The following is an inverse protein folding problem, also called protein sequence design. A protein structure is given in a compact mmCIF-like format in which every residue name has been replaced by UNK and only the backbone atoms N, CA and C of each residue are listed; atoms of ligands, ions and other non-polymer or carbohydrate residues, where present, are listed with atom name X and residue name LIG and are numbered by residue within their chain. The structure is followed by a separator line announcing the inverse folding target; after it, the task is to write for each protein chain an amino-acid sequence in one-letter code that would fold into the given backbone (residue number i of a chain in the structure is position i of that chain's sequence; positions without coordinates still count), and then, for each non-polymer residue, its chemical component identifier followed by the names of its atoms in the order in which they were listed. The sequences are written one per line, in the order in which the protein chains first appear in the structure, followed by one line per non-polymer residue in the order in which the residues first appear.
data_IF_243346848761
#
_entry.id   IF_243346848761
#
_cell.length_a   1.000
_cell.length_b   1.000
_cell.length_c   1.000
_cell.angle_alpha   90.00
_cell.angle_beta   90.00
_cell.angle_gamma   90.00
#
_symmetry.space_group_name_H-M   'P 1'
#
loop_
_entity.id
_entity.type
_entity.pdbx_description
1 polymer ?
#
# COMPACT_ATOMS: atom_id res chain seq x y z
N UNK A 1 16.91 64.85 23.93
CA UNK A 1 15.99 65.07 22.59
C UNK A 1 16.51 63.54 21.91
N UNK A 2 15.83 62.81 21.73
CA UNK A 2 15.11 61.99 20.99
C UNK A 2 15.30 61.99 19.80
N UNK A 3 15.72 60.34 19.06
CA UNK A 3 15.46 60.52 17.78
C UNK A 3 14.82 58.32 17.88
N UNK A 4 13.85 58.02 17.80
CA UNK A 4 12.93 57.06 17.79
C UNK A 4 14.02 56.10 16.14
N UNK A 5 14.02 55.06 16.82
CA UNK A 5 14.40 53.94 15.57
C UNK A 5 13.38 53.00 15.54
N UNK A 6 12.33 53.30 14.23
CA UNK A 6 12.04 52.39 13.33
C UNK A 6 11.85 51.26 12.96
N UNK A 7 11.71 50.00 13.66
CA UNK A 7 11.50 48.82 13.22
C UNK A 7 10.65 48.54 12.83
N UNK A 8 10.73 48.31 11.60
CA UNK A 8 9.76 47.83 10.47
C UNK A 8 10.11 46.08 10.92
N UNK A 9 8.73 45.32 11.12
CA UNK A 9 8.74 43.94 11.60
C UNK A 9 7.81 43.88 10.70
N UNK A 10 7.95 43.05 9.10
CA UNK A 10 6.91 42.27 8.23
C UNK A 10 7.17 40.61 9.27
N UNK A 11 6.23 40.51 8.85
CA UNK A 11 5.88 38.80 8.96
C UNK A 11 5.69 38.36 7.32
N UNK A 12 6.42 37.57 7.45
CA UNK A 12 5.93 36.57 5.89
C UNK A 12 5.48 35.41 5.87
N UNK A 13 4.19 36.14 5.73
CA UNK A 13 3.02 34.98 6.00
C UNK A 13 3.47 33.95 4.69
N UNK A 14 4.04 32.47 4.71
CA UNK A 14 4.69 31.97 3.86
C UNK A 14 3.01 30.88 3.79
N UNK A 15 2.20 30.96 2.70
CA UNK A 15 0.98 29.95 2.65
C UNK A 15 1.51 28.94 2.02
N UNK A 16 2.05 27.74 2.66
CA UNK A 16 2.35 26.45 2.31
C UNK A 16 1.11 26.11 1.77
N UNK A 17 1.05 25.82 0.12
CA UNK A 17 0.18 25.25 -0.42
C UNK A 17 -0.05 23.53 -0.15
N UNK A 18 -1.17 23.07 0.85
CA UNK A 18 -1.36 22.11 1.00
C UNK A 18 -1.72 21.14 -0.23
N UNK A 19 -0.26 20.32 -1.05
CA UNK A 19 -1.18 19.73 -2.09
C UNK A 19 -2.42 18.71 -1.57
N UNK A 20 -3.24 18.95 -2.09
CA UNK A 20 -4.33 18.31 -1.34
C UNK A 20 -4.28 17.09 -1.95
N UNK A 21 -4.10 15.92 -1.42
CA UNK A 21 -3.85 14.69 -1.70
C UNK A 21 -5.60 14.27 -2.46
N UNK A 22 -5.64 13.56 -3.52
CA UNK A 22 -6.96 13.42 -4.30
C UNK A 22 -7.68 12.57 -3.37
N UNK A 23 -9.05 12.72 -3.55
CA UNK A 23 -9.84 12.02 -2.56
C UNK A 23 -10.09 10.42 -2.42
N UNK A 24 -10.13 9.62 -1.55
CA UNK A 24 -10.26 7.94 -1.72
C UNK A 24 -11.75 8.09 -2.02
N UNK A 25 -11.80 7.19 -2.98
CA UNK A 25 -13.40 6.29 -3.56
C UNK A 25 -13.21 5.04 -2.67
N UNK A 26 -12.14 4.57 -2.35
CA UNK A 26 -12.58 3.24 -1.24
C UNK A 26 -10.83 3.26 -0.23
N UNK A 27 -11.28 2.57 0.49
CA UNK A 27 -9.59 1.73 1.27
C UNK A 27 -10.24 0.06 1.28
N UNK A 28 -9.37 -0.64 1.38
CA UNK A 28 -9.46 -2.25 1.67
C UNK A 28 -7.98 -2.64 2.27
N UNK A 29 -8.63 -3.14 3.65
CA UNK A 29 -7.48 -3.38 4.51
C UNK A 29 -6.48 -4.88 3.55
N UNK A 30 -5.69 -4.89 3.76
CA UNK A 30 -4.61 -5.70 2.90
C UNK A 30 -4.03 -6.80 4.58
N UNK A 31 -3.94 -7.97 4.66
CA UNK A 31 -3.20 -9.12 5.36
C UNK A 31 -2.35 -9.62 4.45
N UNK A 32 -1.24 -10.31 5.61
CA UNK A 32 -0.24 -11.51 5.08
C UNK A 32 0.56 -11.85 5.80
N UNK A 33 1.58 -12.56 5.08
CA UNK A 33 3.26 -13.08 5.73
C UNK A 33 4.04 -13.09 4.53
N UNK A 34 5.41 -13.01 5.37
CA UNK A 34 6.63 -13.28 4.44
C UNK A 34 6.76 -14.88 4.62
N UNK A 35 7.36 -15.85 3.83
CA UNK A 35 7.78 -16.86 3.50
C UNK A 35 8.34 -16.82 5.18
N UNK A 36 8.99 -16.44 5.66
CA UNK A 36 9.39 -16.36 7.29
C UNK A 36 8.54 -16.50 8.24
N UNK A 37 7.50 -16.67 7.78
CA UNK A 37 6.54 -16.54 9.01
C UNK A 37 5.96 -15.03 9.85
N UNK A 38 6.86 -13.80 9.03
CA UNK A 38 6.21 -12.44 9.61
C UNK A 38 5.12 -11.77 9.00
N UNK A 39 4.22 -11.85 9.86
CA UNK A 39 3.14 -11.08 9.92
C UNK A 39 3.41 -9.79 9.02
N UNK A 40 2.30 -9.02 8.84
CA UNK A 40 2.09 -7.85 8.05
C UNK A 40 0.47 -7.23 7.98
N UNK A 41 0.46 -5.93 7.44
CA UNK A 41 -0.90 -5.58 7.62
C UNK A 41 -0.60 -4.33 6.84
N UNK A 42 -1.88 -3.87 6.41
CA UNK A 42 -1.55 -2.38 5.54
C UNK A 42 -3.25 -1.92 4.88
N UNK A 43 -3.57 -1.38 3.56
CA UNK A 43 -4.10 -0.81 3.15
C UNK A 43 -3.86 -0.67 1.31
N UNK A 44 -4.91 -1.15 0.85
CA UNK A 44 -5.05 -0.89 -0.60
C UNK A 44 -5.96 0.84 -0.92
N UNK A 45 -5.75 1.59 -1.35
CA UNK A 45 -6.92 2.78 -1.38
C UNK A 45 -6.87 3.26 -2.82
N UNK A 46 -7.63 3.30 -3.50
CA UNK A 46 -8.39 4.05 -4.55
C UNK A 46 -8.41 5.48 -5.03
N UNK A 47 -8.45 6.31 -5.88
CA UNK A 47 -8.06 7.24 -5.34
C UNK A 47 -9.18 8.29 -7.24
N UNK A 48 -9.95 8.61 -6.83
CA UNK A 48 -10.89 9.61 -7.73
C UNK A 48 -10.59 9.54 -9.04
N UNK A 49 -9.09 10.39 -9.03
CA UNK A 49 -8.11 10.25 -10.82
C UNK A 49 -7.53 8.93 -11.06
N UNK A 50 -8.10 7.87 -10.81
CA UNK A 50 -7.62 6.80 -11.47
C UNK A 50 -6.69 5.73 -10.87
N UNK A 51 -5.69 6.80 -10.06
CA UNK A 51 -4.11 6.01 -9.31
C UNK A 51 -5.31 5.29 -8.09
N UNK A 52 -4.44 4.25 -7.57
CA UNK A 52 -4.15 3.26 -6.80
C UNK A 52 -2.90 3.36 -5.78
N UNK A 53 -2.72 3.51 -4.42
CA UNK A 53 -1.94 2.58 -3.44
C UNK A 53 -2.11 2.22 -2.51
N UNK A 54 -1.37 1.14 -2.28
CA UNK A 54 -1.32 0.66 -1.47
C UNK A 54 0.31 0.73 -0.32
N UNK A 55 -0.51 0.47 0.72
CA UNK A 55 1.22 0.12 1.76
C UNK A 55 0.77 -0.99 2.97
N UNK A 56 1.72 -1.70 3.24
CA UNK A 56 2.02 -2.80 3.79
C UNK A 56 3.16 -2.46 5.10
N UNK A 57 2.97 -2.87 5.96
CA UNK A 57 3.50 -2.48 7.52
C UNK A 57 4.22 -3.97 8.01
N UNK A 58 5.68 -4.04 8.07
CA UNK A 58 5.87 -5.02 8.80
C UNK A 58 5.88 -4.51 10.28
N UNK A 59 5.31 -5.01 11.19
CA UNK A 59 5.77 -4.69 12.88
C UNK A 59 7.07 -4.30 13.26
N UNK A 60 7.65 -3.44 13.55
CA UNK A 60 9.18 -3.15 14.08
C UNK A 60 9.96 -3.09 12.99
N UNK A 61 9.58 -2.86 11.62
CA UNK A 61 10.40 -3.20 10.33
C UNK A 61 10.18 -2.44 9.06
N UNK A 62 10.29 -2.27 7.95
CA UNK A 62 10.28 -1.68 7.07
C UNK A 62 8.97 -1.63 6.31
N UNK A 63 8.01 -0.53 5.59
CA UNK A 63 7.27 -0.68 4.70
C UNK A 63 7.65 -0.38 3.49
N UNK A 64 6.18 -1.58 2.92
CA UNK A 64 6.09 -1.47 1.72
C UNK A 64 5.34 -1.01 1.18
N UNK A 65 5.54 -0.30 -0.23
CA UNK A 65 4.34 0.34 -1.14
C UNK A 65 4.10 0.13 -2.40
N UNK A 66 3.30 0.52 -3.49
CA UNK A 66 3.40 0.27 -4.68
C UNK A 66 2.03 1.04 -5.07
N UNK A 67 1.71 1.15 -6.16
CA UNK A 67 0.70 1.95 -7.68
C UNK A 67 0.25 0.92 -8.12
N UNK A 68 -1.03 0.79 -8.46
CA UNK A 68 -1.62 0.35 -9.84
C UNK A 68 -2.69 1.59 -10.25
N UNK A 69 -3.45 1.02 -11.53
CA UNK A 69 -4.42 1.54 -12.31
C UNK A 69 -5.64 1.31 -11.75
N UNK A 70 -6.35 2.10 -11.06
CA UNK A 70 -7.82 1.60 -10.39
C UNK A 70 -8.76 1.43 -11.29
N UNK A 71 -8.62 1.47 -12.95
CA UNK A 71 -9.53 1.14 -13.93
C UNK A 71 -8.82 -0.34 -14.93
N UNK A 72 -8.07 -0.76 -14.21
CA UNK A 72 -7.60 -1.71 -14.66
C UNK A 72 -8.28 -2.63 -14.66
N UNK A 73 -8.62 -3.30 -16.21
CA UNK A 73 -10.07 -4.31 -16.28
C UNK A 73 -9.70 -6.04 -15.70
N UNK A 74 -8.13 -6.13 -15.68
CA UNK A 74 -7.25 -7.19 -15.73
C UNK A 74 -7.35 -8.02 -14.67
N UNK A 75 -7.55 -9.26 -14.18
CA UNK A 75 -8.77 -10.18 -13.28
C UNK A 75 -6.54 -10.43 -12.40
N UNK A 76 -5.66 -10.38 -13.16
CA UNK A 76 -4.35 -10.18 -12.78
C UNK A 76 -3.44 -9.13 -12.99
N UNK A 77 -2.78 -8.47 -12.24
CA UNK A 77 -2.35 -7.72 -12.45
C UNK A 77 -0.44 -7.64 -11.68
N UNK A 78 0.45 -7.41 -11.89
CA UNK A 78 1.81 -7.06 -11.59
C UNK A 78 1.91 -5.09 -11.33
N UNK A 79 1.89 -5.54 -9.82
CA UNK A 79 2.55 -4.10 -9.36
C UNK A 79 4.12 -4.01 -9.11
N UNK A 80 4.74 -3.48 -9.24
CA UNK A 80 6.00 -2.69 -8.68
C UNK A 80 5.78 -2.74 -7.08
N UNK A 81 7.04 -3.11 -6.09
CA UNK A 81 6.50 -3.25 -4.92
C UNK A 81 7.85 -2.30 -4.08
N UNK A 82 7.79 -1.44 -3.66
CA UNK A 82 8.69 -0.50 -2.95
C UNK A 82 8.86 -0.81 -1.22
N UNK A 83 9.95 -1.63 -0.74
CA UNK A 83 10.12 -1.65 0.52
C UNK A 83 11.44 -0.81 1.29
N UNK A 84 11.15 0.33 1.63
CA UNK A 84 12.38 1.12 2.36
C UNK A 84 13.11 1.56 1.07
N UNK A 85 14.01 2.02 1.38
CA UNK A 85 14.75 2.97 0.42
C UNK A 85 15.71 1.75 -0.89
N UNK A 86 15.50 0.04 -0.38
CA UNK A 86 16.76 -0.55 -1.33
C UNK A 86 16.51 -1.74 -1.85
N UNK A 87 14.95 -2.13 -1.03
CA UNK A 87 14.38 -3.26 -1.77
C UNK A 87 13.05 -3.10 -2.89
N UNK A 88 13.23 -3.86 -3.76
CA UNK A 88 12.41 -3.54 -4.37
C UNK A 88 11.64 -5.34 -5.13
N UNK A 89 10.46 -5.13 -5.77
CA UNK A 89 9.94 -6.11 -6.21
C UNK A 89 8.76 -6.24 -6.56
N UNK A 90 8.23 -7.37 -7.15
CA UNK A 90 6.49 -7.50 -7.60
C UNK A 90 5.58 -8.31 -7.15
N UNK A 91 4.72 -7.65 -6.73
CA UNK A 91 3.25 -8.43 -6.59
C UNK A 91 2.62 -8.75 -8.10
N UNK A 92 2.09 -10.71 -7.50
CA UNK A 92 1.26 -10.74 -9.01
C UNK A 92 -0.08 -10.91 -7.65
N UNK A 93 -0.66 -9.62 -8.41
CA UNK A 93 -2.28 -9.95 -7.76
C UNK A 93 -3.28 -10.57 -8.46
N UNK A 94 -4.04 -10.93 -7.63
CA UNK A 94 -5.08 -11.72 -8.58
C UNK A 94 -6.61 -11.13 -7.76
N UNK A 95 -7.36 -10.49 -8.85
CA UNK A 95 -8.56 -9.85 -7.93
C UNK A 95 -10.03 -11.21 -8.12
N UNK A 96 -10.49 -11.84 -7.52
CA UNK A 96 -12.14 -11.57 -7.25
C UNK A 96 -12.85 -10.82 -8.39
N UNK A 97 -14.30 -11.68 -8.55
CA UNK A 97 -15.44 -11.04 -9.25
C UNK A 97 -15.72 -9.16 -8.56
N UNK A 98 -15.77 -8.09 -8.75
CA UNK A 98 -15.79 -6.85 -8.17
C UNK A 98 -14.47 -6.52 -7.67
N UNK A 99 -13.46 -6.93 -7.97
CA UNK A 99 -12.31 -6.30 -7.82
C UNK A 99 -11.82 -6.03 -6.34
N UNK A 100 -12.50 -6.06 -5.42
CA UNK A 100 -12.55 -5.29 -4.10
C UNK A 100 -11.98 -6.39 -2.96
N UNK A 101 -11.72 -7.97 -3.53
CA UNK A 101 -11.16 -8.78 -2.72
C UNK A 101 -10.30 -9.71 -3.44
N UNK A 102 -9.39 -10.39 -2.87
CA UNK A 102 -8.34 -11.47 -3.51
C UNK A 102 -7.13 -11.57 -3.15
N UNK A 103 -6.25 -11.77 -3.63
CA UNK A 103 -4.51 -12.31 -3.22
C UNK A 103 -3.72 -11.88 -3.97
N UNK A 104 -2.66 -11.65 -3.23
CA UNK A 104 -1.35 -11.32 -4.34
C UNK A 104 -0.11 -11.93 -3.84
N UNK A 105 0.99 -12.78 -4.50
CA UNK A 105 1.98 -13.26 -4.09
C UNK A 105 3.16 -12.09 -4.51
N UNK A 106 4.09 -11.64 -4.16
CA UNK A 106 5.22 -11.12 -3.60
C UNK A 106 6.56 -11.81 -4.17
N UNK A 107 7.69 -11.69 -4.64
CA UNK A 107 8.83 -11.85 -4.39
C UNK A 107 9.70 -10.02 -4.43
N UNK A 108 10.42 -9.86 -4.01
CA UNK A 108 11.40 -8.78 -3.47
C UNK A 108 12.96 -9.37 -3.94
N UNK A 109 13.61 -8.44 -3.92
CA UNK A 109 14.84 -8.25 -4.50
C UNK A 109 16.38 -9.21 -3.55
N UNK A 110 15.59 -9.05 -2.38
CA UNK A 110 16.39 -9.64 -1.05
C UNK A 110 16.27 -10.80 -1.34
N UNK A 111 15.31 -11.70 -2.05
CA UNK A 111 15.47 -13.01 -2.28
C UNK A 111 13.53 -13.44 -1.07
N UNK A 112 13.31 -12.50 -0.40
CA UNK A 112 12.10 -12.89 0.70
C UNK A 112 11.26 -12.66 -0.39
N UNK A 113 9.96 -13.73 -0.08
CA UNK A 113 8.79 -13.80 -0.84
C UNK A 113 7.78 -13.93 0.38
N UNK A 114 6.55 -13.35 -0.24
CA UNK A 114 5.28 -13.46 0.73
C UNK A 114 3.76 -13.56 0.00
N UNK A 115 2.93 -13.72 0.91
CA UNK A 115 1.69 -13.99 0.45
C UNK A 115 0.65 -13.11 1.24
N UNK A 116 -0.37 -12.80 0.51
CA UNK A 116 -1.29 -11.56 0.83
C UNK A 116 -2.76 -11.74 0.45
N UNK A 117 -3.65 -11.16 1.06
CA UNK A 117 -5.30 -11.04 0.80
C UNK A 117 -5.50 -10.11 1.39
N UNK A 118 -6.58 -9.49 0.57
CA UNK A 118 -7.23 -7.72 0.85
C UNK A 118 -8.69 -8.27 0.64
N UNK A 119 -9.18 -7.15 1.61
CA UNK A 119 -10.68 -7.06 1.51
C UNK A 119 -11.67 -8.67 2.33
N UNK A 120 -12.29 -8.78 2.05
CA UNK A 120 -13.05 -9.99 2.53
C UNK A 120 -12.68 -11.74 2.21
N UNK A 121 -11.72 -11.44 1.82
CA UNK A 121 -10.81 -12.82 1.96
C UNK A 121 -10.12 -13.55 3.12
N UNK A 122 -10.25 -14.61 3.53
CA UNK A 122 -9.28 -15.15 4.44
C UNK A 122 -8.13 -15.82 4.04
N UNK A 123 -6.88 -15.78 4.65
CA UNK A 123 -5.93 -15.93 3.85
C UNK A 123 -5.77 -17.46 3.71
N UNK A 124 -6.37 -18.45 4.63
CA UNK A 124 -6.87 -19.72 4.89
C UNK A 124 -7.27 -20.51 3.30
N UNK A 125 -7.97 -19.52 2.84
CA UNK A 125 -9.12 -19.73 1.69
C UNK A 125 -8.60 -19.53 0.96
N UNK A 126 -7.22 -18.58 0.52
CA UNK A 126 -6.54 -18.04 -0.41
C UNK A 126 -5.32 -19.67 -0.42
N UNK A 127 -4.74 -19.85 0.06
CA UNK A 127 -3.33 -20.55 0.46
C UNK A 127 -3.31 -21.89 0.83
N UNK A 128 -4.50 -22.20 2.14
CA UNK A 128 -4.55 -23.44 2.66
C UNK A 128 -5.32 -24.58 1.59
N UNK A 129 -5.78 -24.39 0.63
CA UNK A 129 -6.50 -25.39 -0.06
C UNK A 129 -5.82 -26.18 -0.57
N UNK A 130 -4.35 -27.22 0.01
CA UNK A 130 -3.71 -28.45 0.30
C UNK A 130 -4.31 -29.47 1.14
N UNK A 131 -4.58 -28.49 2.15
CA UNK A 131 -5.39 -29.90 2.83
C UNK A 131 -6.28 -30.82 2.84
N UNK A 132 -6.34 -31.00 1.92
CA UNK A 132 -7.72 -32.40 2.32
C UNK A 132 -7.79 -32.95 3.22
N UNK A 133 -8.39 -33.13 3.92
CA UNK A 133 -8.70 -34.15 4.60
C UNK A 133 -9.09 -35.13 4.45
N UNK A 134 -8.09 -35.87 4.00
CA UNK A 134 -8.16 -37.45 4.48
C UNK A 134 -9.16 -37.93 4.59
N UNK A 135 -10.35 -37.86 4.82
CA UNK A 135 -11.42 -38.70 5.75
C UNK A 135 -11.20 -40.15 5.93
#
# INVERSE_FOLDING_TARGET
MKKLALLNLLPALLAGAANAQPAPIFAIPITGQLTNGKAAAGQATGYNNGVGEFWVAFPGSIRCTGSWSVRDPNPTIVIPVTCGARVRGEAIVTRQAGFMTGSAIVALSNGQRGQFVFGDLAFEQAFDQGRVRTR
#
